data_IF_835686827569
#
_entry.id   IF_835686827569
#
_cell.length_a   1.000
_cell.length_b   1.000
_cell.length_c   1.000
_cell.angle_alpha   90.00
_cell.angle_beta   90.00
_cell.angle_gamma   90.00
#
_symmetry.space_group_name_H-M   'P 1'
#
loop_
_entity.id
_entity.type
_entity.pdbx_description
1 polymer ?
#
# COMPACT_ATOMS: atom_id res chain seq x y z
N UNK A 1 -20.60 -3.30 16.59
CA UNK A 1 -20.81 -2.84 15.05
C UNK A 1 -20.18 -3.78 14.58
N UNK A 2 -20.14 -4.21 13.37
CA UNK A 2 -19.70 -5.82 12.92
C UNK A 2 -17.93 -5.23 12.52
N UNK A 3 -17.69 -4.21 11.84
CA UNK A 3 -16.47 -3.85 11.69
C UNK A 3 -16.12 -2.24 12.24
N UNK A 4 -15.90 -2.05 13.60
CA UNK A 4 -15.22 -0.99 13.65
C UNK A 4 -13.86 -0.68 14.18
N UNK A 5 -13.16 -1.70 13.88
CA UNK A 5 -11.72 -1.88 14.33
C UNK A 5 -11.08 -1.32 12.82
N UNK A 6 -12.14 -1.49 11.64
CA UNK A 6 -12.00 -0.96 10.38
C UNK A 6 -12.45 0.09 10.30
N UNK A 7 -11.19 1.32 9.75
CA UNK A 7 -11.13 3.38 10.17
C UNK A 7 -11.96 3.67 9.02
N UNK A 8 -13.01 4.47 9.63
CA UNK A 8 -13.97 4.82 7.84
C UNK A 8 -14.63 4.13 6.98
N UNK A 9 -14.80 4.03 5.91
CA UNK A 9 -15.23 3.10 4.91
C UNK A 9 -16.87 3.04 5.41
N UNK A 10 -17.25 3.72 6.01
CA UNK A 10 -19.00 3.53 6.55
C UNK A 10 -19.47 3.02 5.17
N UNK A 11 -19.51 3.47 4.17
CA UNK A 11 -20.45 2.91 2.93
C UNK A 11 -20.23 1.49 3.00
N UNK A 12 -18.55 1.06 2.77
CA UNK A 12 -18.10 -0.22 2.72
C UNK A 12 -18.73 -1.39 3.52
N UNK A 13 -18.61 -0.58 4.83
CA UNK A 13 -19.28 -1.38 5.94
C UNK A 13 -20.68 -2.17 5.78
N UNK A 14 -21.55 -0.63 5.89
CA UNK A 14 -22.94 -0.55 5.36
C UNK A 14 -23.05 -2.35 4.49
N UNK A 15 -22.72 -1.57 3.68
CA UNK A 15 -22.95 -2.58 2.30
C UNK A 15 -22.02 -4.00 2.23
N UNK A 16 -20.99 -3.96 3.17
CA UNK A 16 -20.81 -5.89 3.72
C UNK A 16 -21.86 -6.35 4.33
N UNK A 17 -22.12 -5.52 5.92
CA UNK A 17 -23.03 -6.10 6.75
C UNK A 17 -24.10 -6.32 6.03
N UNK A 18 -24.82 -5.53 5.13
CA UNK A 18 -26.17 -6.01 4.47
C UNK A 18 -25.93 -7.09 3.98
N UNK A 19 -24.93 -7.55 3.35
CA UNK A 19 -24.86 -8.07 2.08
C UNK A 19 -24.41 -9.39 3.01
N UNK A 20 -23.79 -9.68 3.88
CA UNK A 20 -23.71 -11.08 4.63
C UNK A 20 -24.82 -11.36 5.70
N UNK A 21 -25.47 -10.19 5.81
CA UNK A 21 -26.43 -10.48 6.97
C UNK A 21 -27.94 -11.12 6.10
N UNK A 22 -27.47 -10.86 4.74
CA UNK A 22 -28.81 -11.90 4.05
C UNK A 22 -28.22 -13.05 3.14
N UNK A 23 -26.93 -13.47 3.78
CA UNK A 23 -26.14 -14.85 3.11
C UNK A 23 -25.47 -14.55 1.37
N UNK A 24 -25.46 -13.53 1.48
CA UNK A 24 -24.96 -13.15 0.15
C UNK A 24 -23.52 -13.00 0.30
N UNK A 25 -23.18 -13.88 0.48
CA UNK A 25 -21.09 -14.17 -0.14
C UNK A 25 -20.91 -14.47 -1.27
N UNK A 26 -19.77 -13.05 -1.55
CA UNK A 26 -19.30 -14.04 -3.37
C UNK A 26 -18.11 -15.15 -3.28
N UNK A 27 -17.89 -15.86 -4.13
CA UNK A 27 -16.34 -16.44 -4.02
C UNK A 27 -15.56 -15.76 -4.42
N UNK A 28 -15.27 -14.96 -4.84
CA UNK A 28 -13.97 -13.70 -4.57
C UNK A 28 -14.31 -12.67 -4.51
N UNK A 29 -13.37 -11.92 -3.84
CA UNK A 29 -13.19 -10.78 -3.11
C UNK A 29 -11.79 -10.05 -3.70
N UNK A 30 -12.26 -9.00 -4.28
CA UNK A 30 -10.42 -7.90 -4.42
C UNK A 30 -10.83 -7.03 -3.66
N UNK A 31 -9.79 -7.10 -2.08
CA UNK A 31 -9.68 -5.59 -2.14
C UNK A 31 -8.66 -4.89 -2.16
N UNK A 32 -9.08 -3.77 -2.97
CA UNK A 32 -7.95 -2.48 -3.59
C UNK A 32 -7.93 -1.37 -2.82
N UNK A 33 -6.43 -1.24 -2.65
CA UNK A 33 -6.17 0.33 -1.98
C UNK A 33 -5.12 0.22 -1.72
N UNK A 34 -4.16 1.50 -2.07
CA UNK A 34 -2.43 1.69 -1.56
C UNK A 34 -2.15 0.77 -0.44
N UNK A 35 -0.80 0.97 -0.45
CA UNK A 35 0.33 0.32 0.79
C UNK A 35 -0.78 0.81 1.92
N UNK A 36 -0.14 0.71 2.82
CA UNK A 36 -0.80 0.97 4.61
C UNK A 36 -2.75 1.58 4.94
N UNK A 37 -3.27 0.92 3.16
CA UNK A 37 -4.67 1.58 3.20
C UNK A 37 -5.75 0.96 4.10
N UNK A 38 -5.12 -0.51 4.82
CA UNK A 38 -5.59 -0.94 5.50
C UNK A 38 -6.65 -2.44 5.31
N UNK A 39 -5.81 -2.48 4.20
CA UNK A 39 -6.26 -4.64 3.35
C UNK A 39 -6.04 -5.71 4.07
N UNK A 40 -5.60 -5.73 4.78
CA UNK A 40 -5.39 -6.69 5.83
C UNK A 40 -6.34 -6.74 6.96
N UNK A 41 -6.18 -5.86 7.43
CA UNK A 41 -7.46 -5.54 8.40
C UNK A 41 -8.63 -5.56 8.20
N UNK A 42 -9.32 -5.12 6.86
CA UNK A 42 -10.43 -5.79 5.99
C UNK A 42 -10.22 -7.39 5.83
N UNK A 43 -9.33 -7.79 5.40
CA UNK A 43 -9.35 -8.97 4.97
C UNK A 43 -9.37 -10.12 6.37
N UNK A 44 -9.02 -10.19 7.46
CA UNK A 44 -9.32 -10.75 8.18
C UNK A 44 -10.58 -10.22 9.00
N UNK A 45 -11.48 -9.28 9.13
CA UNK A 45 -12.68 -8.84 9.39
C UNK A 45 -13.47 -9.69 8.64
N UNK A 46 -13.76 -9.49 7.44
CA UNK A 46 -13.96 -10.00 6.28
C UNK A 46 -14.07 -11.53 6.60
N UNK A 47 -13.25 -12.16 5.92
CA UNK A 47 -13.07 -13.73 6.97
C UNK A 47 -13.44 -13.92 8.03
N UNK A 48 -13.28 -13.65 8.90
CA UNK A 48 -14.10 -13.29 10.35
C UNK A 48 -15.66 -13.69 10.20
N UNK A 49 -16.09 -12.55 9.47
CA UNK A 49 -17.36 -12.14 9.27
C UNK A 49 -18.22 -13.58 8.78
N UNK A 50 -17.30 -13.83 7.79
CA UNK A 50 -18.12 -15.34 6.55
C UNK A 50 -17.77 -16.42 7.55
N UNK A 51 -17.16 -16.57 8.64
CA UNK A 51 -17.01 -17.89 9.18
C UNK A 51 -17.70 -17.64 10.81
N UNK A 52 -17.97 -16.53 10.61
CA UNK A 52 -18.72 -16.47 12.36
C UNK A 52 -20.38 -16.18 12.09
N UNK A 53 -20.93 -17.49 13.26
CA UNK A 53 -22.18 -17.80 13.25
C UNK A 53 -23.36 -17.14 14.37
N UNK A 54 -22.26 -15.88 14.88
CA UNK A 54 -23.27 -14.86 15.69
C UNK A 54 -24.32 -13.80 14.62
N UNK A 55 -25.04 -13.48 15.41
CA UNK A 55 -25.94 -12.60 14.83
C UNK A 55 -24.97 -11.43 14.27
N UNK A 56 -24.28 -10.79 15.11
CA UNK A 56 -23.69 -9.72 14.96
C UNK A 56 -22.20 -10.04 14.27
N UNK A 57 -21.94 -10.74 13.48
CA UNK A 57 -20.94 -10.93 12.41
C UNK A 57 -19.69 -9.96 11.80
N UNK A 58 -18.88 -9.82 12.06
CA UNK A 58 -17.58 -10.51 12.81
C UNK A 58 -18.38 -10.37 14.34
N UNK A 59 -18.30 -11.20 15.20
CA UNK A 59 -18.21 -10.63 16.45
C UNK A 59 -16.92 -10.71 17.52
N UNK A 60 -15.84 -10.65 17.11
CA UNK A 60 -14.71 -10.95 17.46
C UNK A 60 -14.38 -11.35 18.84
N UNK A 61 -15.68 -12.34 19.52
CA UNK A 61 -14.88 -12.73 20.55
C UNK A 61 -15.40 -14.31 20.48
N UNK A 62 -16.36 -15.00 19.76
CA UNK A 62 -16.43 -16.54 19.64
C UNK A 62 -14.91 -17.08 18.80
N UNK A 63 -14.76 -18.14 19.64
CA UNK A 63 -13.73 -19.02 18.98
C UNK A 63 -13.20 -18.35 17.58
N UNK A 64 -13.76 -18.72 16.85
CA UNK A 64 -14.01 -18.97 15.32
C UNK A 64 -13.28 -17.34 14.90
N UNK A 65 -13.53 -16.48 15.30
CA UNK A 65 -13.17 -14.91 14.99
C UNK A 65 -11.28 -14.71 15.87
N UNK A 66 -11.95 -15.27 16.77
CA UNK A 66 -10.42 -15.30 17.61
C UNK A 66 -9.26 -16.12 16.72
N UNK A 67 -9.39 -17.13 16.13
CA UNK A 67 -8.38 -17.92 15.56
C UNK A 67 -8.48 -17.67 13.90
N UNK A 68 -9.46 -16.53 13.47
CA UNK A 68 -9.13 -15.98 12.19
C UNK A 68 -8.44 -14.73 12.81
N UNK A 69 -8.28 -13.87 13.52
CA UNK A 69 -7.84 -13.25 13.82
C UNK A 69 -6.14 -12.94 14.57
N UNK A 70 -5.87 -14.37 15.15
CA UNK A 70 -4.55 -14.50 15.42
C UNK A 70 -3.94 -15.72 14.20
N UNK A 71 -4.45 -15.59 12.96
CA UNK A 71 -4.05 -16.29 11.49
C UNK A 71 -4.16 -17.88 11.93
N UNK A 72 -4.78 -18.64 12.69
CA UNK A 72 -5.00 -19.98 13.03
C UNK A 72 -5.97 -20.31 12.47
N UNK A 73 -7.07 -20.47 11.95
CA UNK A 73 -8.08 -21.21 11.66
C UNK A 73 -7.72 -22.09 10.57
N UNK A 74 -8.12 -23.26 10.71
CA UNK A 74 -7.95 -24.36 9.85
C UNK A 74 -8.06 -24.49 8.29
N UNK A 75 -9.12 -23.67 8.13
CA UNK A 75 -10.22 -23.53 6.75
C UNK A 75 -9.71 -21.98 6.47
N UNK A 76 -8.15 -21.01 6.85
CA UNK A 76 -8.37 -19.72 6.18
C UNK A 76 -6.54 -20.14 6.33
N UNK A 77 -6.65 -20.63 4.40
CA UNK A 77 -5.30 -20.83 4.07
C UNK A 77 -4.58 -19.34 3.54
N UNK A 78 -3.53 -19.04 4.01
CA UNK A 78 -2.66 -17.54 3.77
C UNK A 78 -2.00 -18.57 2.72
N UNK A 79 -1.73 -17.93 0.99
CA UNK A 79 -1.17 -18.01 -0.15
C UNK A 79 -0.46 -17.12 0.02
N UNK A 80 1.05 -16.85 0.51
CA UNK A 80 2.15 -16.16 0.36
C UNK A 80 3.41 -16.57 -0.01
N UNK A 81 4.50 -15.92 -0.72
CA UNK A 81 5.47 -16.21 -1.44
C UNK A 81 6.66 -15.42 -0.96
N UNK A 82 6.97 -14.81 0.39
CA UNK A 82 8.06 -13.53 0.69
C UNK A 82 9.15 -13.55 0.23
N UNK A 83 9.52 -15.05 -0.67
CA UNK A 83 11.34 -14.53 -1.41
C UNK A 83 10.84 -13.67 -2.85
N UNK A 84 9.67 -13.38 -3.41
CA UNK A 84 8.83 -13.10 -4.64
C UNK A 84 8.17 -12.03 -4.10
N UNK A 85 8.11 -10.80 -4.86
CA UNK A 85 7.20 -10.11 -5.32
C UNK A 85 5.60 -10.41 -5.58
N UNK A 86 5.49 -11.30 -6.53
CA UNK A 86 4.48 -11.94 -6.48
C UNK A 86 3.92 -13.22 -6.15
N UNK A 87 3.04 -14.04 -5.70
CA UNK A 87 2.90 -15.09 -5.40
C UNK A 87 3.38 -16.51 -7.09
N UNK A 88 4.49 -17.45 -6.53
CA UNK A 88 4.47 -18.04 -7.69
C UNK A 88 3.39 -19.12 -8.18
N UNK A 89 3.31 -18.90 -9.59
CA UNK A 89 1.92 -19.82 -10.22
C UNK A 89 1.93 -21.70 -9.77
N UNK A 90 2.78 -22.31 -8.99
CA UNK A 90 2.79 -23.29 -8.59
C UNK A 90 1.63 -22.95 -6.92
N UNK A 91 2.66 -21.96 -6.29
CA UNK A 91 0.89 -22.09 -5.18
C UNK A 91 0.08 -21.39 -5.11
N UNK A 92 -0.19 -20.81 -6.48
CA UNK A 92 -1.99 -20.53 -6.92
C UNK A 92 -2.28 -21.69 -7.27
N UNK A 93 -1.69 -22.80 -8.50
CA UNK A 93 -2.40 -24.06 -8.45
C UNK A 93 -2.66 -24.95 -7.65
N UNK A 94 -1.72 -25.25 -6.56
CA UNK A 94 -2.05 -26.28 -5.20
C UNK A 94 -2.95 -25.12 -4.38
N UNK A 95 -3.51 -23.95 -4.36
CA UNK A 95 -4.41 -23.75 -3.68
C UNK A 95 -6.24 -23.85 -4.37
N UNK A 96 -5.93 -23.49 -5.87
CA UNK A 96 -6.60 -24.40 -6.60
C UNK A 96 -7.06 -26.00 -6.47
N UNK A 97 -6.78 -26.43 -6.67
CA UNK A 97 -6.80 -27.87 -6.21
C UNK A 97 -7.17 -28.01 -4.82
N UNK A 98 -6.68 -27.73 -4.12
CA UNK A 98 -7.02 -27.70 -2.90
C UNK A 98 -7.88 -27.19 -2.68
N UNK A 99 -9.14 -26.26 -2.75
CA UNK A 99 -10.53 -25.86 -2.81
C UNK A 99 -11.49 -26.49 -3.19
N UNK A 100 -11.05 -27.84 -4.05
CA UNK A 100 -12.27 -29.00 -3.74
C UNK A 100 -12.17 -29.97 -2.46
N UNK A 101 -11.00 -29.52 -1.90
CA UNK A 101 -11.65 -30.80 -0.56
C UNK A 101 -12.32 -29.66 0.54
N UNK A 102 -12.67 -30.27 1.28
CA UNK A 102 -14.32 -29.58 1.63
C UNK A 102 -13.36 -28.90 3.56
N UNK A 103 -14.23 -28.30 3.68
CA UNK A 103 -13.77 -26.88 4.97
C UNK A 103 -13.71 -28.18 6.60
N UNK A 104 -12.67 -27.98 7.32
CA UNK A 104 -12.60 -28.79 8.28
C UNK A 104 -13.49 -29.07 9.38
N UNK A 105 -13.80 -27.25 10.13
CA UNK A 105 -14.83 -27.29 10.89
C UNK A 105 -15.81 -26.24 10.39
N UNK A 106 -15.79 -25.64 9.52
CA UNK A 106 -16.11 -24.18 8.94
C UNK A 106 -17.34 -24.32 7.97
N UNK A 107 -18.17 -23.74 7.89
CA UNK A 107 -19.21 -23.62 6.41
C UNK A 107 -18.44 -23.07 5.07
N UNK A 108 -17.14 -22.84 5.16
CA UNK A 108 -16.59 -21.94 4.17
C UNK A 108 -15.00 -22.46 4.19
N UNK A 109 -14.37 -22.53 2.94
CA UNK A 109 -12.92 -22.40 2.86
C UNK A 109 -12.35 -21.49 2.15
N UNK A 110 -11.62 -20.10 2.83
CA UNK A 110 -10.89 -19.04 2.65
C UNK A 110 -9.22 -19.37 1.88
N UNK A 111 -9.42 -18.96 0.77
CA UNK A 111 -8.10 -18.88 0.44
C UNK A 111 -7.38 -17.13 0.41
N UNK A 112 -6.76 -16.67 1.18
CA UNK A 112 -6.24 -15.74 1.02
C UNK A 112 -4.84 -15.07 0.62
N UNK A 113 -4.80 -14.20 -1.02
CA UNK A 113 -3.36 -13.78 -1.28
C UNK A 113 -3.29 -12.32 -0.90
N UNK A 114 -2.15 -12.73 0.08
CA UNK A 114 -1.95 -10.91 0.32
C UNK A 114 -0.85 -10.11 -0.69
N UNK A 115 -0.20 -11.04 -1.64
CA UNK A 115 0.27 -10.43 -2.14
C UNK A 115 -0.11 -10.24 -3.66
N UNK A 116 -0.01 -9.29 -4.88
CA UNK A 116 -0.06 -9.42 -6.23
C UNK A 116 0.19 -10.59 -6.70
N UNK A 117 -1.15 -11.08 -7.92
CA UNK A 117 -0.64 -12.30 -8.71
C UNK A 117 -0.10 -11.85 -9.79
N UNK A 118 0.77 -12.56 -9.99
CA UNK A 118 1.46 -12.60 -11.84
C UNK A 118 0.36 -12.87 -13.13
N UNK A 119 0.35 -12.72 -14.21
CA UNK A 119 -0.58 -13.23 -15.08
C UNK A 119 -0.88 -14.63 -15.11
N UNK A 120 0.32 -15.04 -15.27
CA UNK A 120 -0.11 -16.72 -15.19
C UNK A 120 -0.86 -17.19 -13.93
N UNK A 121 -0.23 -16.43 -13.09
CA UNK A 121 -1.45 -16.61 -11.75
C UNK A 121 -2.60 -16.56 -11.31
N UNK A 122 -3.18 -15.29 -12.48
CA UNK A 122 -4.46 -14.74 -12.51
C UNK A 122 -4.85 -15.97 -13.15
N UNK A 123 -4.57 -16.63 -14.35
CA UNK A 123 -4.74 -17.31 -15.39
C UNK A 123 -5.21 -18.80 -14.99
N UNK A 124 -4.33 -18.91 -13.64
CA UNK A 124 -4.51 -20.65 -13.57
C UNK A 124 -5.83 -20.50 -12.16
N UNK A 125 -6.71 -19.17 -11.98
CA UNK A 125 -7.70 -19.32 -10.63
C UNK A 125 -8.73 -19.24 -11.72
N UNK A 126 -8.77 -18.71 -13.16
CA UNK A 126 -10.05 -18.90 -13.98
C UNK A 126 -11.35 -19.48 -14.30
N UNK A 127 -10.30 -20.97 -14.04
CA UNK A 127 -11.18 -21.77 -14.18
C UNK A 127 -12.07 -21.87 -12.93
N UNK A 128 -11.74 -22.14 -11.44
CA UNK A 128 -12.20 -22.02 -10.66
C UNK A 128 -13.26 -20.98 -10.26
N UNK A 129 -12.78 -20.01 -10.53
CA UNK A 129 -13.48 -18.83 -10.62
C UNK A 129 -14.51 -18.48 -11.48
N UNK A 130 -14.73 -19.41 -12.77
CA UNK A 130 -16.00 -19.57 -13.18
C UNK A 130 -16.96 -20.80 -12.51
N UNK A 131 -16.34 -21.74 -11.75
CA UNK A 131 -17.02 -22.53 -11.47
C UNK A 131 -16.58 -23.06 -9.73
N UNK A 132 -17.16 -22.00 -8.71
CA UNK A 132 -16.16 -21.97 -7.45
C UNK A 132 -17.02 -23.56 -6.96
N UNK A 133 -16.47 -24.17 -6.33
CA UNK A 133 -17.02 -24.93 -4.93
C UNK A 133 -18.05 -24.02 -3.95
N UNK A 134 -19.18 -24.33 -3.67
CA UNK A 134 -20.31 -23.58 -3.01
C UNK A 134 -19.77 -22.76 -1.66
N UNK A 135 -18.74 -23.87 -1.01
CA UNK A 135 -18.00 -23.25 0.26
C UNK A 135 -16.50 -22.57 -0.11
N UNK A 136 -16.37 -22.66 -1.43
CA UNK A 136 -14.77 -21.77 -1.66
C UNK A 136 -15.27 -19.92 -1.68
N UNK A 137 -13.84 -19.76 -0.94
CA UNK A 137 -14.04 -18.18 -0.87
C UNK A 137 -12.72 -17.35 -1.12
N UNK A 138 -12.09 -16.64 -1.99
CA UNK A 138 -10.95 -16.31 -2.56
C UNK A 138 -10.66 -15.13 -2.65
N UNK A 139 -9.64 -14.53 -1.48
CA UNK A 139 -9.54 -13.00 -1.07
C UNK A 139 -8.21 -12.50 -1.76
N UNK A 140 -7.99 -11.58 -2.71
CA UNK A 140 -7.16 -10.67 -3.12
C UNK A 140 -6.61 -9.68 -2.64
N UNK A 141 -5.68 -9.49 -2.45
CA UNK A 141 -5.26 -8.52 -1.82
C UNK A 141 -4.23 -7.21 -3.02
N UNK A 142 -4.71 -6.16 -3.25
CA UNK A 142 -3.92 -5.12 -4.38
C UNK A 142 -3.51 -3.79 -4.24
N UNK A 143 -2.69 -3.21 -4.81
CA UNK A 143 -2.57 -1.68 -4.41
C UNK A 143 -3.13 -1.48 -5.83
N UNK A 144 -2.96 -2.16 -6.70
CA UNK A 144 -3.06 -1.80 -8.02
C UNK A 144 -4.35 -2.51 -8.70
N UNK A 145 -5.49 -2.48 -8.81
CA UNK A 145 -6.60 -3.07 -9.53
C UNK A 145 -6.61 -3.10 -10.85
N UNK A 146 -5.89 -2.14 -11.18
CA UNK A 146 -5.78 -2.00 -12.77
C UNK A 146 -4.69 -3.37 -13.50
N UNK A 147 -3.87 -3.31 -12.51
CA UNK A 147 -2.63 -4.70 -12.82
C UNK A 147 -3.57 -6.27 -13.13
N UNK A 148 -4.95 -6.47 -12.42
CA UNK A 148 -5.28 -7.51 -12.73
C UNK A 148 -6.15 -7.55 -14.47
N UNK A 149 -5.93 -8.88 -14.80
CA UNK A 149 -6.65 -9.44 -16.13
C UNK A 149 -8.24 -8.93 -16.20
N UNK A 150 -9.05 -8.12 -16.96
CA UNK A 150 -10.35 -7.83 -17.19
C UNK A 150 -11.05 -8.83 -16.92
N UNK A 151 -10.76 -10.26 -16.81
CA UNK A 151 -11.46 -11.59 -17.15
C UNK A 151 -11.83 -11.57 -15.64
N UNK A 152 -10.63 -11.43 -14.80
CA UNK A 152 -10.69 -12.23 -13.43
C UNK A 152 -11.17 -11.09 -12.87
N UNK A 153 -10.93 -9.68 -12.83
CA UNK A 153 -11.64 -8.47 -12.23
C UNK A 153 -13.10 -8.71 -12.45
N UNK A 154 -13.55 -9.16 -13.95
CA UNK A 154 -15.05 -8.77 -14.21
C UNK A 154 -15.77 -10.21 -12.96
N UNK A 155 -15.19 -10.93 -12.19
CA UNK A 155 -15.35 -12.10 -11.57
C UNK A 155 -15.71 -12.03 -10.26
N UNK A 156 -14.82 -10.65 -9.93
CA UNK A 156 -14.86 -10.24 -8.43
C UNK A 156 -15.71 -9.27 -8.03
N UNK A 157 -16.16 -9.23 -6.52
CA UNK A 157 -16.52 -8.54 -6.22
C UNK A 157 -15.68 -7.25 -5.64
N UNK A 158 -15.75 -6.26 -5.85
CA UNK A 158 -14.25 -5.52 -5.31
C UNK A 158 -14.64 -4.67 -4.34
N UNK A 159 -13.95 -4.26 -3.35
CA UNK A 159 -14.00 -3.77 -1.88
C UNK A 159 -12.74 -2.58 -1.82
N UNK A 160 -12.83 -1.63 -2.31
CA UNK A 160 -11.97 -0.67 -2.55
C UNK A 160 -12.04 0.09 -0.85
N UNK A 161 -10.83 0.57 -0.56
CA UNK A 161 -10.49 1.29 0.60
C UNK A 161 -10.60 2.52 0.30
N UNK A 162 -10.62 3.74 0.69
CA UNK A 162 -10.67 4.95 0.76
C UNK A 162 -10.02 5.65 1.45
N UNK A 163 -9.34 6.73 1.06
CA UNK A 163 -8.34 7.51 2.21
C UNK A 163 -9.76 7.79 3.47
N UNK A 164 -8.65 8.19 4.51
CA UNK A 164 -9.70 8.77 5.88
C UNK A 164 -9.37 10.09 5.84
N UNK A 165 -10.58 11.01 6.80
CA UNK A 165 -10.47 12.07 7.27
C UNK A 165 -9.45 12.42 7.78
N UNK A 166 -8.42 13.73 7.66
CA UNK A 166 -7.71 13.96 8.30
C UNK A 166 -7.92 14.34 9.66
N UNK A 167 -8.52 14.35 10.52
CA UNK A 167 -9.11 14.59 11.61
C UNK A 167 -9.27 12.81 12.25
N UNK A 168 -9.60 12.04 11.43
CA UNK A 168 -9.72 11.11 12.23
C UNK A 168 -8.45 10.29 12.16
N UNK A 169 -7.62 10.65 11.37
CA UNK A 169 -6.00 10.01 10.94
C UNK A 169 -5.24 10.68 12.01
N UNK A 170 -5.30 11.81 12.16
CA UNK A 170 -4.82 12.88 13.40
C UNK A 170 -5.01 11.78 14.63
N UNK A 171 -6.34 12.08 15.06
CA UNK A 171 -6.60 11.35 16.45
C UNK A 171 -6.25 9.88 16.35
N UNK A 172 -6.19 8.95 15.78
CA UNK A 172 -5.29 7.64 15.55
C UNK A 172 -4.15 7.56 15.50
N UNK A 173 -3.39 8.44 14.92
CA UNK A 173 -1.99 8.60 15.22
C UNK A 173 -1.08 9.00 16.70
N UNK A 174 -2.45 9.94 17.10
CA UNK A 174 -2.21 10.80 18.81
C UNK A 174 -1.97 9.50 19.64
N UNK A 175 -3.41 8.63 19.33
CA UNK A 175 -3.44 7.27 20.47
C UNK A 175 -1.91 6.16 20.44
N UNK A 176 -1.15 6.35 19.14
CA UNK A 176 -0.07 5.27 18.99
C UNK A 176 1.14 5.74 19.53
N UNK A 177 1.18 7.53 18.73
CA UNK A 177 2.67 8.27 18.73
C UNK A 177 2.43 9.45 20.14
N UNK A 178 1.81 9.08 21.27
CA UNK A 178 1.73 10.33 22.52
C UNK A 178 3.18 11.26 22.43
N UNK A 179 4.30 10.85 22.04
CA UNK A 179 5.34 11.93 22.32
C UNK A 179 5.49 12.51 20.89
N UNK A 180 4.95 12.39 19.56
CA UNK A 180 4.86 13.09 18.45
C UNK A 180 4.25 14.24 18.18
N UNK A 181 4.97 15.32 17.98
CA UNK A 181 4.42 16.86 17.91
C UNK A 181 3.08 16.66 17.23
N UNK A 182 2.29 17.53 17.04
CA UNK A 182 1.18 18.16 16.70
C UNK A 182 1.19 18.32 15.37
N UNK A 183 2.44 18.60 15.14
CA UNK A 183 2.87 19.18 13.30
C UNK A 183 3.41 18.07 12.91
N UNK A 184 3.71 16.97 13.64
CA UNK A 184 4.32 15.73 13.31
C UNK A 184 3.22 14.98 12.60
N UNK A 185 2.44 15.20 13.66
CA UNK A 185 0.75 14.22 13.11
C UNK A 185 0.37 14.88 12.10
N UNK A 186 -0.02 16.07 11.92
CA UNK A 186 -0.50 16.52 10.68
C UNK A 186 0.41 16.56 9.90
N UNK A 187 1.56 16.58 9.40
CA UNK A 187 2.56 16.48 8.57
C UNK A 187 1.93 15.12 7.74
N UNK A 188 2.52 13.76 8.94
CA UNK A 188 2.52 12.64 8.43
C UNK A 188 1.11 12.67 8.11
N UNK A 189 -0.19 13.02 8.29
CA UNK A 189 -1.51 12.51 8.34
C UNK A 189 -1.59 13.27 6.56
N UNK A 190 -1.33 14.20 6.52
CA UNK A 190 -1.18 15.08 4.94
C UNK A 190 -0.59 14.51 3.95
N UNK A 191 1.24 13.69 4.50
CA UNK A 191 2.06 13.11 3.40
C UNK A 191 1.42 11.89 3.17
N UNK A 192 0.91 11.04 3.90
CA UNK A 192 0.25 9.44 3.86
C UNK A 192 -0.83 9.33 2.69
N UNK A 193 -1.47 10.72 2.03
CA UNK A 193 -2.96 10.87 1.52
C UNK A 193 -4.18 10.16 2.10
N UNK A 194 -3.75 10.27 3.52
CA UNK A 194 -5.09 9.95 4.08
C UNK A 194 -4.98 8.37 4.47
N UNK A 195 -3.88 7.66 4.39
CA UNK A 195 -3.87 6.06 4.85
C UNK A 195 -2.68 6.05 5.61
N UNK A 196 -3.64 4.98 7.31
CA UNK A 196 -3.13 5.29 8.35
C UNK A 196 -2.10 4.53 8.42
N UNK A 197 -1.41 3.24 7.86
CA UNK A 197 -0.19 2.30 7.72
C UNK A 197 0.53 3.60 6.85
N UNK A 198 0.38 4.01 5.75
CA UNK A 198 2.14 5.16 5.68
C UNK A 198 1.87 6.09 6.49
N UNK A 199 1.15 6.97 7.14
CA UNK A 199 1.14 7.79 8.18
C UNK A 199 2.19 7.30 9.16
N UNK A 200 1.89 6.11 9.51
CA UNK A 200 2.83 5.44 10.53
C UNK A 200 4.14 5.11 10.17
N UNK A 201 4.11 4.69 8.87
CA UNK A 201 5.47 4.18 8.94
C UNK A 201 6.27 5.78 8.51
N UNK A 202 5.60 6.67 8.12
CA UNK A 202 6.07 8.03 8.41
C UNK A 202 6.53 8.58 9.63
N UNK A 203 5.76 8.54 10.75
CA UNK A 203 6.16 8.61 12.29
C UNK A 203 7.26 7.75 12.82
N UNK A 204 7.13 6.03 12.27
CA UNK A 204 8.31 5.42 12.82
C UNK A 204 9.58 5.51 12.21
N UNK A 205 9.58 5.96 11.25
CA UNK A 205 10.85 6.50 10.50
C UNK A 205 11.30 7.46 10.73
N UNK A 206 10.40 8.42 11.90
CA UNK A 206 11.12 9.42 11.74
C UNK A 206 11.24 10.66 11.08
N UNK A 207 11.69 12.04 12.13
CA UNK A 207 12.53 13.02 10.71
C UNK A 207 12.96 12.64 10.16
N UNK A 208 13.94 11.83 10.46
CA UNK A 208 15.30 11.12 9.97
C UNK A 208 15.15 10.62 8.28
N UNK A 209 15.94 11.60 7.51
CA UNK A 209 15.66 11.23 6.04
C UNK A 209 16.69 10.42 6.02
N UNK A 210 16.35 9.35 5.01
CA UNK A 210 17.66 8.43 4.43
C UNK A 210 18.83 9.13 4.20
N UNK A 211 20.24 9.02 4.44
CA UNK A 211 21.46 9.60 4.28
C UNK A 211 21.25 10.15 2.91
N UNK A 212 21.08 9.66 1.65
CA UNK A 212 21.33 10.05 0.62
C UNK A 212 19.94 10.99 0.35
N UNK A 213 18.53 10.49 0.55
CA UNK A 213 18.14 11.97 0.83
C UNK A 213 18.29 13.40 1.36
N UNK A 214 19.02 13.06 2.74
CA UNK A 214 19.62 13.59 3.21
C UNK A 214 20.80 15.35 2.39
N UNK A 215 21.38 14.13 2.08
CA UNK A 215 22.71 14.81 1.41
C UNK A 215 22.10 15.12 -0.49
N UNK A 216 20.91 14.78 -0.69
CA UNK A 216 20.56 15.22 -2.02
C UNK A 216 19.84 16.90 -1.53
N UNK A 217 18.90 16.67 -0.65
CA UNK A 217 18.66 17.62 -0.21
C UNK A 217 19.53 19.27 0.15
N UNK A 218 20.22 18.92 1.01
CA UNK A 218 21.34 19.79 1.17
C UNK A 218 22.13 20.14 0.11
N UNK A 219 22.70 19.41 -0.98
CA UNK A 219 23.47 19.88 -2.03
C UNK A 219 22.69 20.34 -3.02
N UNK A 220 21.54 20.07 -2.89
CA UNK A 220 20.23 20.94 -4.09
C UNK A 220 20.16 22.52 -3.60
N UNK A 221 19.38 21.97 -2.18
CA UNK A 221 19.44 23.69 -1.77
C UNK A 221 20.50 24.49 -1.91
N UNK A 222 21.80 23.75 -1.30
CA UNK A 222 22.94 25.24 -1.77
C UNK A 222 23.33 25.08 -3.63
N UNK A 223 22.85 24.58 -4.08
CA UNK A 223 23.17 25.03 -5.21
C UNK A 223 24.90 24.27 -5.85
N UNK A 224 24.83 22.93 -5.17
CA UNK A 224 26.28 22.01 -5.45
C UNK A 224 26.07 21.14 -6.21
N UNK A 225 26.77 21.56 -7.40
CA UNK A 225 26.40 21.06 -8.18
C UNK A 225 27.75 19.43 -8.25
N UNK A 226 29.20 19.79 -7.62
CA UNK A 226 29.94 18.58 -7.32
C UNK A 226 29.24 18.02 -6.49
N UNK A 227 28.36 17.89 -5.10
CA UNK A 227 28.21 16.98 -4.57
C UNK A 227 27.22 16.27 -4.60
N UNK A 228 26.05 16.86 -5.52
CA UNK A 228 25.10 16.06 -6.34
C UNK A 228 25.87 15.02 -7.55
N UNK A 229 26.96 15.55 -7.95
CA UNK A 229 27.41 14.75 -8.80
C UNK A 229 27.85 13.39 -8.08
N UNK A 230 28.45 13.66 -7.03
CA UNK A 230 29.47 12.76 -6.20
C UNK A 230 28.30 11.74 -5.63
N UNK A 231 26.80 11.85 -5.18
CA UNK A 231 25.90 11.50 -4.63
C UNK A 231 25.28 10.37 -5.98
N UNK A 232 25.18 10.84 -6.89
CA UNK A 232 24.46 10.52 -8.13
C UNK A 232 25.34 8.96 -8.74
N UNK A 233 26.48 9.44 -8.57
CA UNK A 233 28.02 8.55 -9.11
C UNK A 233 27.65 7.53 -8.03
N UNK A 234 27.97 7.82 -6.57
CA UNK A 234 27.78 7.05 -6.06
C UNK A 234 26.44 5.91 -6.02
N UNK A 235 25.31 6.20 -6.51
CA UNK A 235 23.89 5.25 -6.56
C UNK A 235 23.69 4.65 -8.24
N UNK A 236 24.78 4.90 -8.85
CA UNK A 236 24.60 3.74 -10.17
C UNK A 236 25.10 2.65 -10.46
N UNK A 237 25.78 1.91 -8.98
CA UNK A 237 25.51 0.58 -8.57
C UNK A 237 24.19 -0.09 -7.93
N UNK A 238 23.52 0.99 -7.72
CA UNK A 238 21.90 0.81 -7.11
C UNK A 238 21.36 -0.18 -7.87
N UNK A 239 20.54 -1.24 -7.15
CA UNK A 239 19.45 -1.66 -8.07
C UNK A 239 18.22 -1.23 -8.35
N UNK A 240 17.30 -1.00 -9.28
CA UNK A 240 15.56 -0.50 -9.40
C UNK A 240 15.31 -0.34 -8.43
N UNK A 241 14.80 -1.57 -7.60
CA UNK A 241 14.12 -1.41 -6.17
C UNK A 241 14.77 -0.67 -4.69
N UNK A 242 15.82 -0.38 -5.11
CA UNK A 242 16.86 0.64 -4.31
C UNK A 242 16.74 1.72 -4.60
N UNK A 243 16.67 2.58 -5.55
CA UNK A 243 17.12 3.72 -6.65
C UNK A 243 15.52 4.20 -6.77
N UNK A 244 14.64 3.36 -7.63
CA UNK A 244 13.36 4.60 -7.30
C UNK A 244 12.74 4.88 -6.29
N UNK A 245 12.61 4.39 -5.56
CA UNK A 245 12.20 4.97 -4.26
C UNK A 245 12.51 5.89 -3.54
N UNK A 246 13.72 6.03 -3.78
CA UNK A 246 14.80 7.33 -3.16
C UNK A 246 14.03 8.38 -4.31
N UNK A 247 14.32 8.32 -5.45
CA UNK A 247 13.62 9.21 -6.64
C UNK A 247 12.33 9.51 -6.41
N UNK A 248 11.51 8.51 -5.72
CA UNK A 248 9.84 8.78 -5.51
C UNK A 248 10.17 10.12 -4.16
N UNK A 249 10.94 9.56 -3.19
CA UNK A 249 10.58 10.44 -1.84
C UNK A 249 11.24 11.83 -2.33
N UNK A 250 12.60 12.21 -2.93
CA UNK A 250 12.93 12.84 -3.21
C UNK A 250 11.66 13.96 -4.04
N UNK A 251 11.06 13.58 -5.30
CA UNK A 251 9.60 14.22 -5.93
C UNK A 251 9.24 14.63 -4.82
N UNK A 252 8.61 13.96 -3.85
CA UNK A 252 7.59 14.25 -2.99
C UNK A 252 8.21 15.55 -1.93
N UNK A 253 9.37 15.51 -1.61
CA UNK A 253 9.92 16.57 -0.69
C UNK A 253 10.08 18.02 -1.63
N UNK A 254 10.95 17.91 -2.59
CA UNK A 254 10.56 18.88 -3.60
C UNK A 254 9.14 19.13 -4.08
N UNK A 255 8.19 18.63 -4.42
CA UNK A 255 6.81 19.22 -4.39
C UNK A 255 6.10 19.57 -3.15
N UNK A 256 6.74 19.09 -1.77
CA UNK A 256 6.32 19.96 -0.58
C UNK A 256 6.92 21.48 -0.40
N UNK A 257 8.70 21.42 -0.97
CA UNK A 257 8.97 22.33 -1.15
C UNK A 257 8.63 24.02 -1.87
N UNK A 258 7.92 23.51 -2.98
CA UNK A 258 7.38 24.23 -3.98
C UNK A 258 5.92 24.41 -3.39
N UNK A 259 4.90 23.51 -2.60
CA UNK A 259 4.06 23.92 -2.19
C UNK A 259 3.98 24.88 -1.02
N UNK A 260 5.14 24.98 -0.04
CA UNK A 260 5.22 25.79 1.14
C UNK A 260 6.06 26.77 0.44
N UNK A 261 6.45 27.44 -1.19
CA UNK A 261 5.97 28.43 -1.69
C UNK A 261 5.48 29.36 -1.57
N UNK A 262 4.46 28.32 -2.14
CA UNK A 262 2.69 28.95 -2.30
C UNK A 262 1.88 29.18 -0.96
N UNK A 263 2.67 28.89 0.10
CA UNK A 263 2.13 29.65 1.52
C UNK A 263 1.35 28.36 2.21
N UNK A 264 1.82 26.82 1.62
CA UNK A 264 1.12 26.00 2.55
C UNK A 264 1.91 25.22 3.59
N UNK A 265 1.83 25.04 4.44
CA UNK A 265 2.59 24.57 5.48
C UNK A 265 3.57 23.45 5.16
N UNK A 266 5.18 23.39 5.47
CA UNK A 266 5.84 22.66 4.99
C UNK A 266 6.39 21.69 6.80
N UNK A 267 6.63 20.78 6.47
CA UNK A 267 6.87 19.65 7.16
C UNK A 267 7.59 18.94 7.48
N UNK A 268 9.03 19.27 7.14
CA UNK A 268 10.35 18.91 7.13
C UNK A 268 11.00 20.12 7.23
N UNK A 269 11.98 20.36 8.05
CA UNK A 269 12.64 21.68 8.17
C UNK A 269 13.38 22.05 6.91
N UNK A 270 14.27 20.92 5.92
CA UNK A 270 15.09 20.68 4.74
C UNK A 270 13.87 21.28 3.88
N UNK A 271 12.70 21.32 3.74
CA UNK A 271 11.47 21.55 3.03
C UNK A 271 11.97 23.31 2.47
N UNK A 272 11.34 23.89 4.18
CA UNK A 272 11.82 25.29 4.02
C UNK A 272 12.94 25.85 3.98
N UNK A 273 13.83 24.94 3.47
CA UNK A 273 15.21 25.73 3.33
C UNK A 273 15.80 25.86 2.15
N UNK A 274 15.09 24.58 1.14
CA UNK A 274 14.63 24.83 -0.24
C UNK A 274 13.90 25.47 -0.95
N UNK A 275 12.79 25.74 0.17
CA UNK A 275 11.33 26.71 -0.69
C UNK A 275 12.02 28.25 -0.44
N UNK A 276 12.95 28.58 0.61
CA UNK A 276 13.96 29.83 0.37
C UNK A 276 14.75 29.89 0.09
N UNK A 277 15.37 28.82 -0.73
CA UNK A 277 16.98 29.33 -1.27
C UNK A 277 16.61 28.83 -3.19
N UNK A 278 15.42 28.06 -3.43
CA UNK A 278 15.18 27.75 -4.76
C UNK A 278 13.87 28.10 -5.38
N UNK A 279 14.04 29.02 -6.45
CA UNK A 279 12.49 29.57 -7.39
C UNK A 279 11.61 28.04 -7.49
N UNK A 280 10.48 29.06 -7.53
CA UNK A 280 9.18 27.83 -8.33
C UNK A 280 9.48 26.91 -9.08
N UNK A 281 10.53 28.06 -10.38
CA UNK A 281 11.43 27.20 -11.59
C UNK A 281 11.28 26.56 -11.10
N UNK A 282 12.82 26.24 -10.78
CA UNK A 282 13.99 24.90 -10.39
C UNK A 282 13.13 23.95 -9.81
N UNK A 283 12.35 24.39 -8.83
CA UNK A 283 11.66 23.29 -8.21
C UNK A 283 10.42 22.86 -9.23
N UNK A 284 9.84 23.26 -10.47
CA UNK A 284 9.06 22.52 -11.11
C UNK A 284 10.02 21.67 -12.21
N UNK A 285 11.12 22.30 -12.51
CA UNK A 285 12.00 21.56 -13.52
C UNK A 285 12.67 20.37 -13.00
N UNK A 286 13.34 20.67 -11.82
CA UNK A 286 13.40 19.12 -11.02
C UNK A 286 12.87 18.14 -10.97
N UNK A 287 11.07 18.74 -10.17
CA UNK A 287 10.26 17.32 -10.06
C UNK A 287 10.27 16.62 -11.59
N UNK A 288 9.60 17.64 -12.43
CA UNK A 288 9.63 17.01 -13.92
C UNK A 288 10.69 16.32 -14.33
N UNK A 289 11.87 16.47 -13.97
CA UNK A 289 13.21 15.70 -14.26
C UNK A 289 13.45 14.40 -13.56
N UNK A 290 12.64 14.62 -11.87
CA UNK A 290 12.63 13.24 -10.59
C UNK A 290 11.97 12.53 -11.58
N UNK A 291 10.67 12.91 -11.77
CA UNK A 291 9.55 12.29 -12.40
C UNK A 291 9.48 11.18 -13.82
N UNK A 292 10.56 12.18 -14.70
CA UNK A 292 10.95 11.16 -16.16
C UNK A 292 11.81 10.53 -16.05
N UNK A 293 13.10 10.63 -14.63
CA UNK A 293 13.91 9.78 -13.91
C UNK A 293 13.30 8.04 -13.72
N UNK A 294 12.42 8.30 -12.90
CA UNK A 294 11.19 6.98 -12.45
C UNK A 294 10.90 6.00 -13.69
N UNK A 295 10.14 7.01 -14.27
CA UNK A 295 9.53 6.28 -15.64
C UNK A 295 10.36 5.52 -16.46
N UNK A 296 11.52 6.31 -17.07
CA UNK A 296 12.45 5.56 -17.27
C UNK A 296 13.24 4.05 -16.53
N UNK A 297 13.00 4.08 -15.23
CA UNK A 297 13.60 3.05 -14.01
C UNK A 297 12.03 2.29 -14.44
N UNK A 298 10.67 2.53 -14.75
CA UNK A 298 9.80 1.37 -15.39
C UNK A 298 10.04 0.98 -16.71
N UNK A 299 10.70 1.50 -17.61
CA UNK A 299 11.15 1.29 -18.83
C UNK A 299 12.47 0.53 -19.16
N UNK A 300 13.18 -0.16 -18.26
CA UNK A 300 13.78 -0.86 -18.39
C UNK A 300 15.32 0.03 -18.40
N UNK A 301 15.13 1.16 -18.33
CA UNK A 301 16.36 2.06 -18.30
C UNK A 301 17.64 1.57 -17.07
N UNK A 302 18.92 1.61 -17.36
CA UNK A 302 19.71 1.25 -16.37
C UNK A 302 19.82 1.99 -15.20
N UNK A 303 19.96 1.91 -13.96
CA UNK A 303 20.41 3.17 -12.65
C UNK A 303 21.76 3.62 -13.19
N UNK A 304 22.75 3.09 -13.68
CA UNK A 304 23.48 4.36 -14.46
C UNK A 304 23.25 5.41 -15.45
N UNK A 305 22.37 4.95 -16.28
CA UNK A 305 22.13 5.48 -17.29
C UNK A 305 20.78 6.60 -16.24
N UNK A 306 20.08 6.54 -15.44
CA UNK A 306 19.18 7.64 -15.08
C UNK A 306 20.05 8.17 -14.22
N UNK A 307 21.49 8.08 -13.42
CA UNK A 307 21.77 9.31 -12.61
C UNK A 307 22.51 10.09 -13.51
N UNK A 308 23.01 9.56 -14.49
CA UNK A 308 23.90 10.35 -15.35
C UNK A 308 22.70 11.22 -16.08
N UNK A 309 22.00 10.62 -16.53
CA UNK A 309 20.78 11.92 -16.77
C UNK A 309 20.13 12.78 -15.81
N UNK A 310 20.05 12.77 -14.68
CA UNK A 310 19.90 13.17 -13.10
C UNK A 310 21.13 14.55 -13.20
N UNK A 311 22.62 14.03 -13.00
CA UNK A 311 23.37 14.83 -13.32
C UNK A 311 23.63 15.52 -13.73
N UNK A 312 23.16 15.75 -15.18
CA UNK A 312 23.41 16.97 -16.04
C UNK A 312 22.05 17.69 -16.07
N UNK A 313 20.95 16.98 -15.34
CA UNK A 313 19.29 17.68 -15.51
C UNK A 313 19.39 18.77 -14.20
N UNK A 314 20.27 18.23 -12.97
CA UNK A 314 19.85 18.73 -11.59
C UNK A 314 21.23 19.89 -11.45
N UNK A 315 21.60 20.39 -12.11
CA UNK A 315 23.05 20.87 -12.12
C UNK A 315 22.83 22.69 -12.00
#
# INVERSE_FOLDING_TARGET
MAFETLLGNDRLKQNLTSSLSKGRISHFYLISGPAGAGKHTLSRLLTAAILCKEADAPCQKCNVCRKVLENNHPDVITVDDPEHKTVAVKLVRQAREDMYILPNESDYKIYLFPQELGIEGQNALLKILEEPPKYGVFILLSNNPEQLLPTVRSRCTELALSALPEDILIRELAKEFPDASSDALTAAAVRSGGYLGQAKALLEQGAALPPQTEQFLTAFAGKNALELTKLLASMEKYKRDQLIPLLESWTILLEEALACRSGMRSLHPMTKTIAAQRSSQELSQAISHLQKAITYGASNVSPAAICGYLTWKLR
#
